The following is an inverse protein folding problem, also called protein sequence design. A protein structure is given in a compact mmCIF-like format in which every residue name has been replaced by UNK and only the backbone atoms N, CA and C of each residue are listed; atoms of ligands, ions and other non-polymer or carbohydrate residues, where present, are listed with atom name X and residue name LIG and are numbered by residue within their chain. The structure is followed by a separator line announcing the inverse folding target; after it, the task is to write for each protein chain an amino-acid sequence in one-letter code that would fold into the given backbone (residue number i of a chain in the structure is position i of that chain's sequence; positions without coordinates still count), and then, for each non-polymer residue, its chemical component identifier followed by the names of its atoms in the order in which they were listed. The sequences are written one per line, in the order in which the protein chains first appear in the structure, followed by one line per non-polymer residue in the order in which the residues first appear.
data_IF_959574937231
#
_entry.id   IF_959574937231
#
_cell.length_a   1.000
_cell.length_b   1.000
_cell.length_c   1.000
_cell.angle_alpha   90.00
_cell.angle_beta   90.00
_cell.angle_gamma   90.00
#
_symmetry.space_group_name_H-M   'P 1'
#
loop_
_entity.id
_entity.type
_entity.pdbx_description
1 polymer ?
#
# COMPACT_ATOMS: atom_id res chain seq x y z
N UNK A 1 5.13 -37.36 -22.21
CA UNK A 1 5.56 -37.34 -20.65
C UNK A 1 5.42 -35.78 -20.62
N UNK A 2 4.59 -34.92 -20.44
CA UNK A 2 4.55 -33.44 -20.60
C UNK A 2 5.45 -32.40 -19.88
N UNK A 3 5.78 -31.75 -19.79
CA UNK A 3 6.46 -30.61 -19.39
C UNK A 3 5.32 -29.71 -18.57
N UNK A 4 5.04 -30.47 -17.26
CA UNK A 4 3.95 -29.45 -16.67
C UNK A 4 5.46 -28.67 -15.93
N UNK A 5 4.72 -27.33 -17.02
CA UNK A 5 6.15 -26.37 -16.78
C UNK A 5 5.61 -25.31 -15.23
N UNK A 6 6.79 -25.96 -14.56
CA UNK A 6 6.95 -25.14 -12.79
C UNK A 6 6.06 -24.17 -12.90
N UNK A 7 4.83 -23.41 -12.39
CA UNK A 7 3.45 -22.64 -12.20
C UNK A 7 4.53 -21.59 -11.25
N UNK A 8 4.82 -20.74 -12.12
CA UNK A 8 5.34 -19.38 -11.72
C UNK A 8 4.50 -18.98 -10.18
N UNK A 9 5.55 -19.59 -9.10
CA UNK A 9 4.62 -19.26 -7.58
C UNK A 9 4.89 -17.59 -7.50
N UNK A 10 3.66 -16.78 -7.33
CA UNK A 10 3.93 -15.20 -7.30
C UNK A 10 4.15 -15.51 -5.71
N UNK A 11 4.82 -14.00 -5.17
CA UNK A 11 5.16 -13.89 -3.77
C UNK A 11 3.78 -13.50 -3.03
N UNK A 12 3.71 -13.71 -2.27
CA UNK A 12 3.21 -12.76 -0.62
C UNK A 12 2.85 -11.29 -1.01
N UNK A 13 1.85 -10.86 -1.18
CA UNK A 13 1.64 -9.16 -1.31
C UNK A 13 1.80 -9.01 -2.90
N UNK A 14 2.39 -9.48 -3.60
CA UNK A 14 2.56 -9.27 -5.34
C UNK A 14 1.15 -9.55 -5.85
N UNK A 15 1.28 -8.06 -6.76
CA UNK A 15 0.18 -7.89 -7.85
C UNK A 15 -0.06 -9.12 -8.73
N UNK A 16 -0.97 -9.97 -8.81
CA UNK A 16 -1.77 -10.78 -9.49
C UNK A 16 -2.38 -10.28 -10.12
N UNK A 17 -2.77 -10.14 -11.80
CA UNK A 17 -3.75 -10.08 -12.65
C UNK A 17 -4.56 -10.88 -13.19
N UNK A 18 -6.04 -11.00 -12.13
CA UNK A 18 -6.99 -11.51 -13.11
C UNK A 18 -7.63 -11.06 -14.29
N UNK A 19 -7.35 -12.36 -15.56
CA UNK A 19 -8.31 -11.21 -16.92
C UNK A 19 -9.71 -12.19 -16.94
N UNK A 20 -10.37 -11.50 -17.28
CA UNK A 20 -11.94 -11.75 -17.68
C UNK A 20 -12.41 -11.33 -18.63
N UNK A 21 -11.62 -12.57 -19.76
CA UNK A 21 -12.39 -12.10 -21.01
C UNK A 21 -13.33 -12.43 -21.93
N UNK A 22 -14.45 -11.70 -22.14
CA UNK A 22 -16.11 -12.20 -22.55
C UNK A 22 -15.72 -12.25 -24.05
N UNK A 23 -16.18 -12.88 -24.69
CA UNK A 23 -15.92 -12.87 -26.23
C UNK A 23 -17.33 -13.17 -26.74
N UNK A 24 -17.40 -12.71 -28.35
CA UNK A 24 -18.49 -13.33 -28.80
C UNK A 24 -18.47 -13.22 -30.21
N UNK A 25 -18.56 -13.53 -31.58
CA UNK A 25 -18.39 -13.87 -32.81
C UNK A 25 -19.75 -12.62 -33.32
N UNK A 26 -20.37 -12.35 -32.51
CA UNK A 26 -21.16 -10.81 -33.00
C UNK A 26 -20.93 -9.99 -31.99
N UNK A 27 -21.85 -9.06 -32.05
CA UNK A 27 -21.33 -7.51 -31.04
C UNK A 27 -22.00 -7.72 -29.62
N UNK A 28 -21.29 -7.06 -28.89
CA UNK A 28 -21.99 -6.68 -27.69
C UNK A 28 -23.42 -5.50 -27.58
N UNK A 29 -24.49 -5.68 -26.78
CA UNK A 29 -25.31 -4.93 -26.86
C UNK A 29 -25.47 -4.43 -25.96
N UNK A 30 -24.81 -4.65 -24.76
CA UNK A 30 -24.65 -3.47 -23.43
C UNK A 30 -22.95 -4.39 -23.23
N UNK A 31 -22.82 -3.08 -21.71
CA UNK A 31 -21.53 -3.36 -20.97
C UNK A 31 -21.65 -4.72 -20.04
N UNK A 32 -20.45 -5.65 -20.02
CA UNK A 32 -20.60 -6.80 -19.50
C UNK A 32 -20.45 -6.48 -17.74
N UNK A 33 -20.48 -7.48 -17.12
CA UNK A 33 -21.16 -7.11 -15.49
C UNK A 33 -20.24 -8.29 -14.87
N UNK A 34 -19.20 -8.18 -13.97
CA UNK A 34 -18.46 -8.87 -13.04
C UNK A 34 -19.25 -9.36 -11.78
N UNK A 35 -19.20 -10.55 -11.64
CA UNK A 35 -20.16 -10.76 -10.09
C UNK A 35 -18.66 -10.13 -8.84
N UNK A 36 -19.04 -10.41 -7.36
CA UNK A 36 -17.69 -10.41 -7.56
C UNK A 36 -16.96 -11.48 -6.60
N UNK A 37 -15.65 -11.01 -6.73
CA UNK A 37 -14.24 -11.81 -6.44
C UNK A 37 -14.24 -11.65 -5.20
N UNK A 38 -14.66 -13.02 -4.34
CA UNK A 38 -13.80 -12.96 -3.23
C UNK A 38 -13.56 -14.26 -2.91
N UNK A 39 -12.28 -14.18 -2.26
CA UNK A 39 -10.75 -15.12 -2.23
C UNK A 39 -10.14 -14.85 -0.76
N UNK A 40 -10.63 -15.88 -0.25
CA UNK A 40 -9.92 -16.17 1.30
C UNK A 40 -8.73 -15.57 1.60
N UNK A 41 -8.13 -14.79 2.11
CA UNK A 41 -6.34 -14.25 2.11
C UNK A 41 -5.99 -13.64 1.04
N UNK A 42 -6.79 -13.16 0.25
CA UNK A 42 -6.56 -12.19 -1.26
C UNK A 42 -7.54 -11.12 -1.03
N UNK A 43 -6.20 -9.76 -1.00
CA UNK A 43 -7.23 -8.68 -1.46
C UNK A 43 -7.41 -8.78 -3.25
N UNK A 44 -8.58 -8.24 -3.40
CA UNK A 44 -9.06 -8.20 -4.59
C UNK A 44 -9.47 -6.68 -4.91
N UNK A 45 -8.68 -5.95 -5.90
CA UNK A 45 -9.28 -4.68 -5.66
C UNK A 45 -9.27 -5.02 -7.65
N UNK A 46 -10.35 -3.62 -8.10
CA UNK A 46 -10.60 -3.96 -9.18
C UNK A 46 -10.32 -2.06 -9.30
N UNK A 47 -9.37 -1.73 -9.85
CA UNK A 47 -9.29 -0.01 -10.25
C UNK A 47 -9.97 0.16 -11.38
N UNK A 48 -9.36 -0.19 -12.61
CA UNK A 48 -10.25 -0.16 -13.63
C UNK A 48 -11.84 -0.32 -13.50
N UNK A 49 -12.82 0.07 -13.60
CA UNK A 49 -14.12 0.50 -13.96
C UNK A 49 -14.81 -0.26 -14.88
N UNK A 50 -13.68 -0.31 -15.92
CA UNK A 50 -14.81 0.01 -17.19
C UNK A 50 -13.51 -1.27 -17.75
N UNK A 51 -14.65 -2.05 -18.98
CA UNK A 51 -13.89 -3.41 -19.30
C UNK A 51 -13.14 -2.90 -20.48
N UNK A 52 -11.90 -3.27 -20.80
CA UNK A 52 -11.23 -3.14 -21.93
C UNK A 52 -11.86 -4.06 -23.58
N UNK A 53 -12.69 -2.38 -24.33
CA UNK A 53 -12.70 -3.39 -25.73
C UNK A 53 -11.90 -3.51 -27.05
N UNK A 54 -12.28 -4.53 -27.21
CA UNK A 54 -11.34 -5.19 -28.73
C UNK A 54 -11.48 -5.91 -29.94
N UNK A 55 -11.15 -6.32 -30.50
CA UNK A 55 -12.02 -7.09 -31.74
C UNK A 55 -10.40 -8.38 -32.04
N UNK A 56 -10.57 -9.46 -31.98
CA UNK A 56 -10.01 -10.35 -32.72
C UNK A 56 -10.45 -10.80 -33.87
N UNK A 57 -9.48 -11.65 -34.87
CA UNK A 57 -9.94 -12.76 -35.68
C UNK A 57 -9.13 -13.83 -35.79
N UNK A 58 -10.33 -14.78 -35.46
CA UNK A 58 -9.57 -16.32 -35.23
C UNK A 58 -10.28 -17.16 -36.51
N UNK A 59 -9.65 -17.82 -37.17
CA UNK A 59 -10.07 -18.91 -38.11
C UNK A 59 -11.20 -17.87 -39.42
N UNK A 60 -11.03 -16.84 -39.96
CA UNK A 60 -11.54 -15.77 -40.60
C UNK A 60 -12.60 -15.34 -39.78
N UNK A 61 -12.70 -16.05 -38.64
CA UNK A 61 -14.30 -15.28 -37.82
C UNK A 61 -13.99 -13.85 -36.92
N UNK A 62 -14.38 -12.64 -37.11
CA UNK A 62 -14.18 -12.09 -35.99
C UNK A 62 -14.50 -11.97 -34.75
N UNK A 63 -14.55 -11.69 -33.85
CA UNK A 63 -14.73 -12.10 -32.20
C UNK A 63 -14.79 -10.56 -32.00
N UNK A 64 -15.97 -10.30 -30.99
CA UNK A 64 -15.85 -8.78 -30.06
C UNK A 64 -15.20 -9.50 -29.22
N UNK A 65 -14.71 -8.43 -28.15
CA UNK A 65 -14.04 -8.73 -26.67
C UNK A 65 -14.65 -7.51 -25.70
N UNK A 66 -14.87 -7.97 -24.39
CA UNK A 66 -14.73 -6.85 -23.06
C UNK A 66 -13.95 -7.97 -22.14
N UNK A 67 -12.63 -7.00 -21.78
CA UNK A 67 -11.99 -8.14 -21.01
C UNK A 67 -11.59 -6.80 -19.51
N UNK A 68 -12.07 -7.45 -18.65
CA UNK A 68 -11.62 -6.69 -17.15
C UNK A 68 -10.65 -7.30 -16.78
N UNK A 69 -10.01 -6.81 -15.71
CA UNK A 69 -8.61 -6.82 -14.85
C UNK A 69 -8.73 -6.71 -13.79
N UNK A 70 -8.80 -7.79 -12.73
CA UNK A 70 -8.75 -7.24 -10.94
C UNK A 70 -7.45 -7.96 -10.50
N UNK A 71 -6.98 -6.92 -9.93
CA UNK A 71 -6.12 -7.16 -9.08
C UNK A 71 -6.07 -7.87 -8.02
N UNK A 72 -5.43 -8.86 -7.42
CA UNK A 72 -4.70 -10.06 -6.44
C UNK A 72 -4.09 -9.43 -5.65
N UNK A 73 -4.12 -9.39 -4.52
CA UNK A 73 -2.72 -9.26 -3.54
C UNK A 73 -2.81 -10.52 -2.48
N UNK A 74 -2.28 -11.73 -2.88
CA UNK A 74 -1.89 -12.75 -1.32
C UNK A 74 -1.24 -12.86 -0.79
N UNK A 75 -2.06 -12.53 1.04
CA UNK A 75 -1.80 -11.75 1.85
C UNK A 75 -0.89 -13.05 2.59
N UNK A 76 -0.77 -14.38 2.25
CA UNK A 76 -0.23 -15.46 2.73
C UNK A 76 0.46 -16.46 2.05
N UNK A 77 1.64 -17.70 2.45
CA UNK A 77 1.64 -18.25 1.82
C UNK A 77 0.71 -19.41 1.42
N UNK A 78 0.69 -19.92 0.21
CA UNK A 78 -0.32 -21.01 -0.03
C UNK A 78 -1.27 -21.62 -1.84
N UNK A 79 -1.81 -21.97 -1.77
CA UNK A 79 -1.95 -22.64 -2.87
C UNK A 79 -4.02 -21.57 -2.76
N UNK A 80 -4.39 -20.81 -3.64
CA UNK A 80 -5.34 -19.96 -3.79
C UNK A 80 -6.01 -20.68 -5.05
N UNK A 81 -7.59 -20.47 -4.91
CA UNK A 81 -8.53 -21.05 -5.91
C UNK A 81 -9.39 -20.07 -5.93
N UNK A 82 -9.57 -19.65 -7.25
CA UNK A 82 -10.78 -18.13 -7.67
C UNK A 82 -11.66 -18.99 -7.97
N UNK A 83 -12.90 -19.16 -7.66
CA UNK A 83 -13.98 -19.95 -7.78
C UNK A 83 -14.72 -19.37 -8.94
N UNK A 84 -15.39 -20.35 -9.74
CA UNK A 84 -16.29 -19.70 -10.92
C UNK A 84 -17.13 -18.36 -10.67
N UNK A 85 -16.67 -17.16 -11.62
CA UNK A 85 -17.22 -15.90 -11.12
C UNK A 85 -18.43 -15.78 -12.19
N UNK A 86 -19.59 -15.40 -12.00
CA UNK A 86 -20.56 -15.11 -12.93
C UNK A 86 -20.36 -13.79 -13.62
N UNK A 87 -20.70 -13.61 -14.99
CA UNK A 87 -20.26 -12.38 -16.05
C UNK A 87 -21.95 -12.50 -16.28
N UNK A 88 -22.64 -11.00 -16.11
CA UNK A 88 -23.35 -11.22 -16.89
C UNK A 88 -23.76 -10.42 -18.35
N UNK A 89 -23.98 -11.04 -19.42
CA UNK A 89 -23.70 -10.54 -20.77
C UNK A 89 -25.23 -9.54 -21.90
N UNK A 90 -24.48 -9.20 -22.12
CA UNK A 90 -25.57 -8.92 -23.34
C UNK A 90 -25.13 -8.93 -24.54
N UNK A 91 -25.64 -9.48 -25.74
CA UNK A 91 -24.82 -9.76 -27.09
C UNK A 91 -26.05 -9.96 -28.28
N UNK A 92 -26.06 -9.77 -29.68
CA UNK A 92 -26.41 -9.62 -30.68
C UNK A 92 -26.61 -11.32 -30.85
N UNK A 93 -28.49 -11.65 -30.56
CA UNK A 93 -28.78 -13.08 -31.13
C UNK A 93 -28.69 -13.19 -32.56
N UNK A 94 -29.38 -14.15 -33.30
CA UNK A 94 -28.91 -14.78 -34.55
C UNK A 94 -29.96 -13.43 -35.55
N UNK A 95 -31.14 -13.14 -35.03
CA UNK A 95 -32.09 -12.50 -35.31
C UNK A 95 -31.84 -10.74 -35.08
N UNK A 96 -30.53 -10.61 -34.68
CA UNK A 96 -29.94 -8.99 -34.26
C UNK A 96 -30.39 -8.52 -33.14
N UNK A 97 -31.46 -9.08 -32.59
CA UNK A 97 -32.14 -8.67 -31.41
C UNK A 97 -31.49 -8.82 -30.38
N UNK A 98 -31.37 -7.98 -28.81
CA UNK A 98 -30.68 -8.16 -27.59
C UNK A 98 -31.11 -9.50 -26.64
N UNK A 99 -29.74 -10.15 -26.70
CA UNK A 99 -29.85 -11.33 -25.89
C UNK A 99 -28.98 -10.74 -24.69
N UNK A 100 -30.04 -11.40 -23.46
CA UNK A 100 -29.16 -11.27 -22.50
C UNK A 100 -28.95 -12.70 -21.66
N UNK A 101 -27.88 -12.91 -20.93
CA UNK A 101 -27.27 -14.11 -19.78
C UNK A 101 -26.20 -14.30 -19.38
N UNK A 102 -26.33 -15.09 -18.04
CA UNK A 102 -25.13 -14.96 -17.48
C UNK A 102 -24.21 -16.62 -17.52
N UNK A 103 -23.10 -16.33 -17.68
CA UNK A 103 -21.84 -17.13 -18.20
C UNK A 103 -21.04 -16.90 -16.61
N UNK A 104 -20.48 -18.59 -16.50
CA UNK A 104 -19.66 -18.52 -15.56
C UNK A 104 -17.90 -18.65 -15.76
N UNK A 105 -17.08 -18.46 -15.31
CA UNK A 105 -15.66 -18.59 -15.88
C UNK A 105 -15.57 -20.20 -15.18
N UNK A 106 -14.40 -20.56 -15.48
CA UNK A 106 -13.99 -21.69 -14.99
C UNK A 106 -13.08 -21.20 -13.50
N UNK A 107 -12.88 -22.41 -12.78
CA UNK A 107 -12.15 -21.81 -11.58
C UNK A 107 -10.65 -22.24 -11.68
N UNK A 108 -10.08 -20.67 -11.24
CA UNK A 108 -8.42 -21.04 -11.79
C UNK A 108 -7.81 -20.76 -10.21
N UNK A 109 -6.30 -21.77 -9.93
CA UNK A 109 -5.69 -21.85 -9.08
C UNK A 109 -4.74 -21.14 -9.67
N UNK A 110 -3.38 -20.36 -8.55
CA UNK A 110 -2.46 -19.56 -8.68
C UNK A 110 -1.92 -20.09 -7.19
N UNK A 111 -0.32 -19.97 -6.58
CA UNK A 111 0.46 -20.54 -5.32
C UNK A 111 1.05 -19.02 -5.31
N UNK A 112 0.80 -18.50 -4.04
CA UNK A 112 2.02 -17.71 -3.40
C UNK A 112 2.98 -17.85 -2.72
N UNK A 113 4.24 -17.36 -2.52
CA UNK A 113 5.18 -18.17 -1.30
C UNK A 113 5.97 -16.61 -0.66
N UNK A 114 6.67 -17.06 -0.09
CA UNK A 114 7.35 -15.62 0.90
C UNK A 114 8.03 -15.87 -0.06
N UNK A 115 9.13 -14.49 -0.71
CA UNK A 115 10.03 -14.36 -1.87
C UNK A 115 11.17 -14.46 -0.89
N UNK A 116 11.66 -14.46 0.08
CA UNK A 116 12.87 -14.80 0.95
C UNK A 116 12.81 -15.46 2.10
N UNK A 117 13.67 -16.50 2.58
CA UNK A 117 13.39 -16.94 3.64
C UNK A 117 14.27 -15.81 5.02
N UNK A 118 14.61 -14.68 4.36
CA UNK A 118 14.58 -13.28 5.40
C UNK A 118 13.56 -12.96 5.62
N UNK A 119 12.52 -13.14 5.03
CA UNK A 119 11.35 -12.53 5.61
C UNK A 119 10.58 -13.10 6.66
N UNK A 120 10.27 -12.92 7.86
CA UNK A 120 9.39 -13.47 8.51
C UNK A 120 7.90 -12.97 8.22
N UNK A 121 6.52 -13.42 9.04
CA UNK A 121 5.57 -13.00 8.91
C UNK A 121 5.40 -11.39 10.20
N UNK A 122 6.67 -11.62 10.56
CA UNK A 122 6.84 -10.25 11.75
C UNK A 122 7.53 -9.00 11.18
N UNK A 123 8.23 -9.11 9.95
CA UNK A 123 8.75 -8.56 8.97
C UNK A 123 8.02 -7.01 8.74
N UNK A 124 8.90 -6.05 8.82
CA UNK A 124 7.94 -5.12 7.78
C UNK A 124 8.18 -4.65 6.62
N UNK A 125 7.54 -5.42 5.07
CA UNK A 125 7.67 -5.40 4.16
C UNK A 125 6.41 -5.34 2.99
N UNK A 126 6.61 -5.05 1.73
CA UNK A 126 5.65 -5.31 1.09
C UNK A 126 6.56 -5.47 -0.23
N UNK A 127 5.86 -5.69 -1.69
CA UNK A 127 6.43 -5.97 -2.37
C UNK A 127 5.90 -5.30 -3.77
N UNK A 128 6.54 -4.52 -4.25
CA UNK A 128 6.55 -3.76 -5.57
C UNK A 128 7.70 -4.18 -6.92
N UNK A 129 7.11 -3.49 -7.91
CA UNK A 129 8.03 -3.71 -9.21
C UNK A 129 9.00 -2.21 -9.56
N UNK A 130 8.84 -1.15 -8.65
CA UNK A 130 9.60 -0.09 -8.17
C UNK A 130 8.80 0.55 -7.00
N UNK A 131 9.71 0.93 -6.25
CA UNK A 131 9.76 1.62 -4.87
C UNK A 131 10.40 3.04 -4.87
N UNK A 132 9.64 3.97 -4.13
CA UNK A 132 10.41 5.35 -3.92
C UNK A 132 9.61 5.49 -2.42
N UNK A 133 10.78 6.22 -1.55
CA UNK A 133 10.39 6.65 -0.11
C UNK A 133 11.31 8.20 -0.31
N UNK A 134 10.27 8.58 0.24
CA UNK A 134 10.30 10.12 0.24
C UNK A 134 10.12 10.82 1.80
N UNK A 135 11.07 11.58 2.33
CA UNK A 135 10.87 12.67 3.31
C UNK A 135 10.70 13.87 3.84
N UNK A 136 10.15 14.72 4.48
CA UNK A 136 9.94 16.18 4.47
C UNK A 136 9.79 16.52 6.29
N UNK A 137 10.32 17.38 6.31
CA UNK A 137 10.90 18.04 8.23
C UNK A 137 10.17 19.38 8.10
N UNK A 138 9.05 19.44 8.52
CA UNK A 138 8.89 21.29 8.80
C UNK A 138 8.89 21.51 9.76
N UNK A 139 9.63 22.93 10.74
CA UNK A 139 9.15 23.58 11.88
C UNK A 139 8.70 24.53 11.94
N UNK A 140 8.01 24.99 12.89
CA UNK A 140 7.16 26.04 12.87
C UNK A 140 7.74 27.10 12.86
N UNK A 141 9.22 27.33 13.77
CA UNK A 141 10.20 28.26 13.71
C UNK A 141 11.52 27.96 13.07
N UNK A 142 12.28 29.01 12.52
CA UNK A 142 13.67 28.21 12.20
C UNK A 142 14.61 28.09 13.61
N UNK A 143 14.19 28.59 14.75
CA UNK A 143 15.07 28.24 16.04
C UNK A 143 13.64 27.80 16.59
N UNK A 144 13.79 26.52 17.01
CA UNK A 144 12.80 26.20 17.94
C UNK A 144 13.39 26.04 19.55
N UNK A 145 11.95 26.19 20.15
CA UNK A 145 11.92 26.57 21.20
C UNK A 145 10.79 25.83 22.27
N UNK A 146 10.92 25.01 23.41
CA UNK A 146 9.52 24.42 24.15
C UNK A 146 8.34 25.41 23.81
N UNK A 147 7.37 24.07 23.22
CA UNK A 147 6.13 24.47 22.48
C UNK A 147 5.94 24.46 21.12
N UNK A 148 6.73 24.55 20.41
CA UNK A 148 7.53 25.09 19.08
C UNK A 148 6.71 23.42 18.75
N UNK A 149 6.66 22.94 17.22
CA UNK A 149 6.17 22.06 16.60
C UNK A 149 7.15 21.91 15.56
N UNK A 150 7.10 20.63 15.18
CA UNK A 150 8.16 19.98 13.58
C UNK A 150 7.21 18.92 13.26
N UNK A 151 6.93 18.82 12.20
CA UNK A 151 5.98 18.12 11.33
C UNK A 151 6.91 17.28 10.53
N UNK A 152 6.97 15.85 10.51
CA UNK A 152 7.32 15.03 9.56
C UNK A 152 6.09 14.16 8.90
N UNK A 153 6.85 14.27 7.84
CA UNK A 153 6.33 13.58 6.70
C UNK A 153 6.32 12.63 5.95
N UNK A 154 6.44 11.57 5.61
CA UNK A 154 6.90 10.41 5.27
C UNK A 154 5.86 9.83 4.14
N UNK A 155 6.19 9.34 2.81
CA UNK A 155 5.46 9.55 1.58
C UNK A 155 6.14 8.12 1.04
N UNK A 156 5.53 6.76 0.83
CA UNK A 156 6.10 5.56 0.02
C UNK A 156 5.30 5.44 -1.32
N UNK A 157 5.90 5.61 -2.30
CA UNK A 157 4.84 5.28 -3.76
C UNK A 157 6.15 4.08 -4.12
N UNK A 158 4.94 2.70 -4.86
CA UNK A 158 5.35 1.91 -5.21
C UNK A 158 4.63 1.47 -6.48
N UNK A 159 4.90 0.91 -7.58
CA UNK A 159 4.75 0.33 -8.54
C UNK A 159 4.12 -0.80 -8.43
N UNK A 160 2.63 -1.80 -9.06
CA UNK A 160 2.36 -2.87 -8.79
C UNK A 160 2.32 -3.47 -7.55
N UNK A 161 1.91 -2.78 -6.41
CA UNK A 161 1.88 -2.99 -4.84
C UNK A 161 0.23 -2.31 -4.43
N UNK A 162 -0.13 -2.16 -3.32
CA UNK A 162 -1.14 -0.99 -3.10
C UNK A 162 -0.83 -0.67 -1.69
N UNK A 163 -1.50 0.42 -1.80
CA UNK A 163 -1.84 1.63 -0.60
C UNK A 163 -1.83 1.06 0.79
N UNK A 164 -2.95 0.16 0.78
CA UNK A 164 -2.90 -0.32 2.21
C UNK A 164 -2.00 -1.26 2.62
N UNK A 165 -1.01 -1.89 1.94
CA UNK A 165 0.48 -3.01 1.82
C UNK A 165 1.28 -1.95 1.95
N UNK A 166 1.45 -1.24 1.58
CA UNK A 166 2.59 -0.53 2.19
C UNK A 166 2.67 0.18 3.59
N UNK A 167 3.91 0.16 4.07
CA UNK A 167 4.07 -0.20 5.51
C UNK A 167 3.58 0.65 6.29
N UNK A 168 2.90 0.71 7.85
CA UNK A 168 3.02 2.02 8.64
C UNK A 168 4.19 2.09 9.53
N UNK A 169 5.12 2.81 8.99
CA UNK A 169 6.14 3.57 9.47
C UNK A 169 6.37 3.71 11.17
N UNK A 170 5.63 5.07 10.98
CA UNK A 170 5.36 5.68 12.16
C UNK A 170 4.66 5.12 13.17
N UNK A 171 3.74 4.17 12.62
CA UNK A 171 3.48 3.39 13.74
C UNK A 171 3.34 2.80 15.36
N UNK A 172 5.03 2.70 15.21
CA UNK A 172 5.60 2.57 16.45
C UNK A 172 5.72 2.95 17.59
N UNK A 173 5.92 4.47 16.84
CA UNK A 173 6.08 5.84 17.64
C UNK A 173 4.98 5.98 18.20
N UNK A 174 4.01 6.30 17.01
CA UNK A 174 2.50 7.12 17.71
C UNK A 174 1.49 6.25 17.91
N UNK A 175 1.27 4.95 18.13
CA UNK A 175 0.39 3.84 18.24
C UNK A 175 -0.42 4.24 17.10
N UNK A 176 0.27 4.33 16.03
CA UNK A 176 -0.78 4.09 14.58
C UNK A 176 -1.78 5.65 14.04
N UNK A 177 -2.50 5.21 13.46
CA UNK A 177 -3.34 6.30 12.49
C UNK A 177 -4.08 6.86 13.52
N UNK A 178 -4.26 8.02 13.28
CA UNK A 178 -4.90 8.70 14.38
C UNK A 178 -4.83 8.96 16.24
N UNK A 179 -3.69 8.41 15.93
CA UNK A 179 -3.45 7.91 17.77
C UNK A 179 -2.45 9.24 18.52
N UNK A 180 -2.46 9.56 19.96
CA UNK A 180 -1.76 10.63 20.81
C UNK A 180 -0.74 9.77 21.24
N UNK A 181 0.39 9.81 20.97
CA UNK A 181 1.75 9.13 22.00
C UNK A 181 2.22 10.79 22.69
N UNK A 182 2.79 9.98 23.74
CA UNK A 182 3.82 11.36 24.94
C UNK A 182 5.05 10.66 25.00
N UNK A 183 5.80 11.36 24.72
CA UNK A 183 7.27 11.35 25.13
C UNK A 183 7.55 11.78 26.17
N UNK A 184 8.60 11.81 26.83
CA UNK A 184 9.57 12.85 27.66
C UNK A 184 9.10 14.17 26.78
N UNK A 185 9.96 13.38 25.87
CA UNK A 185 10.51 15.05 24.79
C UNK A 185 9.29 16.03 24.11
N UNK A 186 8.49 15.17 24.00
CA UNK A 186 7.36 15.92 22.75
C UNK A 186 5.87 15.11 22.81
N UNK A 187 4.82 15.60 22.28
CA UNK A 187 3.52 15.17 21.85
C UNK A 187 3.66 14.81 20.27
N UNK A 188 3.30 13.67 19.82
CA UNK A 188 3.10 13.15 19.00
C UNK A 188 1.66 13.50 18.26
N UNK A 189 1.05 13.79 17.45
CA UNK A 189 -0.10 13.61 16.82
C UNK A 189 -0.36 13.31 15.55
N UNK A 190 -0.71 12.11 15.15
CA UNK A 190 -0.68 11.35 13.91
C UNK A 190 -1.89 11.51 13.04
N UNK A 191 -1.70 11.76 11.70
CA UNK A 191 -2.57 12.67 11.44
C UNK A 191 -3.28 11.43 10.26
N UNK A 192 -4.61 11.26 10.04
CA UNK A 192 -5.35 10.03 8.96
C UNK A 192 -3.90 9.81 8.07
N UNK A 193 -4.14 8.38 7.58
CA UNK A 193 -3.37 8.42 6.64
C UNK A 193 -3.84 8.69 4.98
N UNK A 194 -3.16 9.11 4.43
CA UNK A 194 -3.39 9.56 2.97
C UNK A 194 -3.22 8.43 1.80
N UNK A 195 -4.51 7.41 1.33
CA UNK A 195 -3.62 5.96 0.39
C UNK A 195 -4.28 6.62 -0.51
N UNK A 196 -3.45 6.01 -1.93
CA UNK A 196 -4.04 6.47 -2.81
C UNK A 196 -3.19 5.52 -4.02
N UNK A 197 -4.49 4.77 -4.52
CA UNK A 197 -4.45 3.62 -5.95
C UNK A 197 -5.00 4.10 -7.19
N UNK A 198 -3.87 4.57 -8.44
CA UNK A 198 -4.20 4.53 -9.72
C UNK A 198 -4.32 3.59 -10.31
N UNK A 199 -4.37 3.65 -12.09
CA UNK A 199 -4.26 2.90 -12.57
C UNK A 199 -4.20 3.81 -14.15
N UNK A 200 -2.96 3.58 -15.00
CA UNK A 200 -3.49 3.96 -15.93
C UNK A 200 -2.65 3.37 -17.12
N UNK A 201 -3.43 2.64 -18.00
CA UNK A 201 -3.24 1.92 -18.63
C UNK A 201 -2.48 0.23 -18.83
N UNK A 202 -2.60 0.12 -17.10
CA UNK A 202 -1.58 -1.29 -17.02
C UNK A 202 -0.50 -0.60 -16.40
N UNK A 203 -0.30 0.74 -15.71
CA UNK A 203 0.76 1.29 -14.91
C UNK A 203 0.08 1.28 -13.51
N UNK A 204 0.37 0.41 -12.92
CA UNK A 204 -0.47 0.56 -11.06
C UNK A 204 0.65 1.07 -10.35
N UNK A 205 0.12 2.41 -9.85
CA UNK A 205 0.44 3.21 -8.53
C UNK A 205 0.14 3.11 -7.47
N UNK A 206 0.57 3.33 -6.40
CA UNK A 206 0.09 2.65 -5.23
C UNK A 206 0.96 4.19 -4.19
N UNK A 207 0.54 4.57 -3.09
CA UNK A 207 0.86 5.27 -2.44
C UNK A 207 0.71 5.75 -0.79
N UNK A 208 1.33 5.25 -0.17
CA UNK A 208 0.69 6.17 1.78
C UNK A 208 1.68 7.15 2.26
N UNK A 209 0.92 8.15 2.54
CA UNK A 209 1.18 9.28 2.49
C UNK A 209 1.16 9.19 4.36
N UNK A 210 1.96 8.90 5.37
CA UNK A 210 2.14 9.60 6.47
C UNK A 210 2.38 10.47 7.30
N UNK A 211 1.99 11.57 8.44
CA UNK A 211 2.04 12.98 8.93
C UNK A 211 2.35 12.59 10.49
N UNK A 212 2.79 12.94 11.34
CA UNK A 212 2.67 13.61 12.32
C UNK A 212 3.60 14.67 13.06
N UNK A 213 2.78 15.36 13.75
CA UNK A 213 3.19 16.50 14.41
C UNK A 213 3.54 16.47 15.66
N UNK A 214 4.88 16.72 15.73
CA UNK A 214 5.47 16.73 17.05
C UNK A 214 5.52 18.38 17.71
N UNK A 215 4.95 18.41 19.31
CA UNK A 215 4.70 19.60 19.60
C UNK A 215 5.76 19.30 20.50
N UNK A 216 6.97 19.96 20.95
CA UNK A 216 8.22 19.97 22.05
C UNK A 216 8.01 20.79 23.12
N UNK A 217 8.18 19.04 24.16
CA UNK A 217 8.22 19.27 25.43
C UNK A 217 9.09 20.23 26.53
N UNK A 218 9.98 19.61 25.90
CA UNK A 218 11.77 19.43 26.46
C UNK A 218 12.86 20.29 25.73
N UNK A 219 13.44 21.08 26.14
CA UNK A 219 14.72 22.09 26.12
C UNK A 219 16.10 20.87 25.79
N UNK A 220 17.01 21.32 24.44
CA UNK A 220 18.10 19.82 24.53
C UNK A 220 18.16 19.38 23.50
N UNK A 221 18.86 18.65 23.11
CA UNK A 221 18.72 17.44 21.23
C UNK A 221 17.98 16.36 21.85
N UNK A 222 17.16 16.57 20.77
CA UNK A 222 16.10 15.67 20.43
C UNK A 222 16.12 14.65 19.54
N UNK A 223 16.58 13.80 19.20
CA UNK A 223 16.69 12.54 18.20
C UNK A 223 15.09 11.96 18.12
N UNK A 224 15.34 12.21 16.55
CA UNK A 224 13.49 11.26 15.52
C UNK A 224 14.02 10.00 15.43
N UNK A 225 13.62 9.05 15.39
CA UNK A 225 13.96 7.07 15.24
C UNK A 225 14.35 7.38 13.53
N UNK A 226 15.27 6.85 12.86
CA UNK A 226 15.40 5.99 11.51
C UNK A 226 14.46 5.02 11.81
N UNK A 227 13.72 4.98 10.31
CA UNK A 227 13.07 3.52 10.34
C UNK A 227 13.39 2.60 8.91
N UNK A 228 13.87 1.25 9.13
CA UNK A 228 14.40 0.51 8.24
C UNK A 228 12.77 -0.60 7.87
N UNK A 229 12.99 -0.71 6.61
CA UNK A 229 11.78 -1.64 6.06
C UNK A 229 13.03 -2.60 4.83
N UNK A 230 12.05 -3.55 4.48
CA UNK A 230 12.35 -4.56 3.51
C UNK A 230 11.05 -4.29 2.45
N UNK A 231 11.64 -4.41 0.78
CA UNK A 231 10.95 -4.43 -0.01
C UNK A 231 11.18 -5.65 -1.24
N UNK A 232 10.70 -6.58 -1.62
CA UNK A 232 10.46 -7.45 -3.00
C UNK A 232 10.80 -6.68 -4.16
N UNK A 233 11.45 -6.52 -4.96
CA UNK A 233 11.83 -6.08 -6.07
C UNK A 233 11.17 -7.26 -6.84
N UNK A 234 9.81 -7.00 -7.60
CA UNK A 234 9.38 -8.09 -8.43
C UNK A 234 10.20 -8.48 -9.69
N UNK A 235 10.73 -7.27 -10.29
CA UNK A 235 11.75 -7.14 -11.84
C UNK A 235 12.67 -7.97 -11.71
N UNK A 236 13.40 -7.48 -10.61
CA UNK A 236 15.04 -8.09 -10.38
C UNK A 236 14.64 -9.40 -9.59
N UNK A 237 13.83 -9.75 -8.72
CA UNK A 237 13.63 -11.02 -8.02
C UNK A 237 14.53 -11.01 -6.96
N UNK A 238 14.64 -9.33 -6.31
CA UNK A 238 15.64 -9.17 -4.60
C UNK A 238 14.93 -8.76 -4.25
N UNK A 239 15.40 -9.18 -2.22
CA UNK A 239 15.07 -8.36 -1.63
C UNK A 239 16.01 -7.21 -1.09
N UNK A 240 15.24 -5.28 -1.30
CA UNK A 240 15.68 -4.47 -0.85
C UNK A 240 15.63 -4.07 0.50
N UNK A 241 16.58 -3.66 1.24
CA UNK A 241 16.51 -2.79 2.30
C UNK A 241 16.20 -1.23 2.30
N UNK A 242 15.69 -0.56 2.85
CA UNK A 242 15.58 0.92 3.17
C UNK A 242 15.46 1.29 3.96
N UNK A 243 16.45 2.36 4.26
CA UNK A 243 16.63 2.77 5.73
C UNK A 243 16.13 4.90 5.59
N UNK A 244 14.68 4.79 6.00
CA UNK A 244 14.26 6.02 6.18
C UNK A 244 15.25 6.76 7.37
N UNK A 245 15.82 7.60 7.37
CA UNK A 245 17.09 8.19 8.12
C UNK A 245 16.58 9.74 9.37
N UNK A 246 16.05 9.17 10.43
CA UNK A 246 15.46 10.11 11.32
C UNK A 246 16.24 11.37 11.33
N UNK A 247 16.15 12.42 12.49
CA UNK A 247 16.98 13.56 12.55
C UNK A 247 16.57 14.19 14.06
N UNK A 248 17.86 14.81 14.21
CA UNK A 248 18.09 15.43 15.69
C UNK A 248 17.57 16.83 15.40
N UNK A 249 16.80 17.50 16.31
CA UNK A 249 16.75 19.05 16.87
C UNK A 249 16.89 19.16 18.28
N UNK A 250 17.58 20.47 17.66
CA UNK A 250 18.23 20.93 18.84
C UNK A 250 16.80 21.95 19.43
N UNK A 251 16.67 21.90 21.14
CA UNK A 251 14.57 22.87 20.97
C UNK A 251 15.73 23.61 22.30
N UNK A 252 15.91 24.87 21.97
CA UNK A 252 15.52 26.20 23.54
C UNK A 252 14.96 26.20 24.00
N UNK A 253 15.21 26.43 25.33
CA UNK A 253 14.72 26.51 26.64
C UNK A 253 13.44 27.57 25.96
N UNK A 254 12.55 27.60 26.74
CA UNK A 254 11.73 28.98 27.12
C UNK A 254 12.10 29.49 28.61
N UNK A 255 11.78 30.69 28.82
CA UNK A 255 11.83 31.15 30.56
C UNK A 255 11.34 30.45 31.27
N UNK A 256 9.86 30.01 31.12
CA UNK A 256 8.93 29.16 32.16
C UNK A 256 9.69 27.87 31.63
N UNK A 257 9.90 27.10 31.06
CA UNK A 257 10.82 25.58 30.74
C UNK A 257 12.03 25.68 31.84
N UNK A 258 12.61 26.58 31.41
CA UNK A 258 13.72 27.01 32.38
C UNK A 258 14.03 26.90 33.52
N UNK A 259 13.46 27.70 34.17
CA UNK A 259 12.59 27.94 35.53
C UNK A 259 11.92 26.51 36.08
N UNK A 260 10.95 25.70 35.14
CA UNK A 260 10.54 24.26 35.70
C UNK A 260 11.82 23.68 35.84
N UNK A 261 12.64 23.63 34.91
CA UNK A 261 14.11 22.52 34.46
C UNK A 261 14.99 22.33 35.39
N UNK A 262 15.61 24.04 36.02
CA UNK A 262 16.57 24.43 36.97
C UNK A 262 16.60 24.72 38.30
N UNK A 263 14.82 24.80 38.49
CA UNK A 263 14.77 25.36 39.85
C UNK A 263 14.79 23.86 41.04
N UNK A 264 14.71 22.57 40.87
CA UNK A 264 15.32 21.83 41.99
C UNK A 264 16.58 21.69 42.28
N UNK A 265 17.31 22.24 41.63
CA UNK A 265 19.34 22.74 41.60
C UNK A 265 19.24 23.87 42.27
N UNK A 266 18.81 24.53 41.84
CA UNK A 266 18.43 26.03 42.17
C UNK A 266 17.78 26.18 43.72
N UNK A 267 16.78 25.53 43.94
CA UNK A 267 16.25 25.05 45.46
C UNK A 267 17.67 24.51 46.46
N UNK A 268 17.78 23.04 46.36
CA UNK A 268 18.50 22.65 46.71
C UNK A 268 20.35 23.69 46.99
N UNK A 269 20.82 24.50 46.08
CA UNK A 269 21.54 25.19 46.66
C UNK A 269 21.24 26.90 47.75
N UNK A 270 19.62 27.10 47.88
CA UNK A 270 19.27 28.11 48.65
C UNK A 270 18.86 27.33 50.17
N UNK A 271 18.59 26.07 49.98
CA UNK A 271 18.52 25.08 51.36
C UNK A 271 19.93 24.90 51.97
N UNK A 272 20.35 24.90 51.53
CA UNK A 272 22.20 24.21 51.74
C UNK A 272 23.02 26.15 52.37
N UNK A 273 22.60 27.07 52.32
CA UNK A 273 23.19 28.30 52.93
C UNK A 273 22.18 28.85 54.22
#
# INVERSE_FOLDING_TARGET
MGDEGEKAAFSVNEQVILSIDVSTPRWFTGGTRIGRVDIPNVIAKQRNQLATNYTTRDQGQTWSHQRWEITLYPQQSGQFTIPPIAVNVQVSGEDGQSVRGTVQTAPVTFDARLPSALLTQESIWFTASEADVSQTWQSSTETLHVGDAVTRTITITAKDSLSVLLPDLMAAETGGDHAVASSRDYQAYAQPHQLSDTQTRGDYQSRRTEQTIYILQMGGDIQFPDYTFYWWDTQHQTLQTETVVGKSFHIAHTWRSWLAYYWPMLASVIISC
#
